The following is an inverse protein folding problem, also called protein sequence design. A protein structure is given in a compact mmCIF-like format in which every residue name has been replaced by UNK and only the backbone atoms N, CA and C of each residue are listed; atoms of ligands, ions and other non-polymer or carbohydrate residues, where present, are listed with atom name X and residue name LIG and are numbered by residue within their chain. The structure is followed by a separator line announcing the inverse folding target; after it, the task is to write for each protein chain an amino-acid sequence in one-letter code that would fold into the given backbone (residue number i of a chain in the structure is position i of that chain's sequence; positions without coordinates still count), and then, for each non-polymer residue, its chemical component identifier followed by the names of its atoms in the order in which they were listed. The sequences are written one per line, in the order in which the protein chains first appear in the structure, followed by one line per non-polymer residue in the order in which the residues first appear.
data_IF_799403769334
#
_entry.id   IF_799403769334
#
_cell.length_a   1.000
_cell.length_b   1.000
_cell.length_c   1.000
_cell.angle_alpha   90.00
_cell.angle_beta   90.00
_cell.angle_gamma   90.00
#
_symmetry.space_group_name_H-M   'P 1'
#
loop_
_entity.id
_entity.type
_entity.pdbx_description
1 polymer ?
#
# COMPACT_ATOMS: atom_id res chain seq x y z
N UNK A 1 -49.54 -14.40 1.91
CA UNK A 1 -47.98 -14.56 1.43
C UNK A 1 -47.62 -16.02 1.51
N UNK A 2 -48.00 -17.04 1.40
CA UNK A 2 -46.56 -18.41 1.85
C UNK A 2 -46.22 -19.23 0.05
N UNK A 3 -46.12 -18.69 -0.67
CA UNK A 3 -45.59 -19.02 -1.40
C UNK A 3 -44.14 -18.60 -2.26
N UNK A 4 -44.17 -17.46 -1.72
CA UNK A 4 -42.53 -16.90 -1.62
C UNK A 4 -41.58 -17.76 -0.56
N UNK A 5 -42.21 -18.10 0.40
CA UNK A 5 -41.24 -18.53 1.50
C UNK A 5 -41.28 -20.37 0.83
N UNK A 6 -42.30 -20.58 0.05
CA UNK A 6 -41.98 -21.71 -0.21
C UNK A 6 -40.81 -22.15 -1.58
N UNK A 7 -40.78 -21.30 -2.42
CA UNK A 7 -39.96 -20.92 -3.33
C UNK A 7 -38.60 -20.73 -3.33
N UNK A 8 -38.78 -19.43 -2.12
CA UNK A 8 -37.10 -19.44 -1.21
C UNK A 8 -36.51 -20.93 -0.87
N UNK A 9 -37.26 -21.71 -0.41
CA UNK A 9 -36.73 -23.03 0.32
C UNK A 9 -36.48 -23.90 -1.01
N UNK A 10 -37.79 -23.78 -1.72
CA UNK A 10 -37.16 -25.15 -2.74
C UNK A 10 -36.16 -24.61 -3.73
N UNK A 11 -35.93 -23.31 -3.91
CA UNK A 11 -34.70 -22.66 -4.66
C UNK A 11 -33.28 -22.61 -4.00
N UNK A 12 -33.49 -22.22 -2.59
CA UNK A 12 -32.15 -22.65 -1.58
C UNK A 12 -31.90 -24.05 -1.67
N UNK A 13 -32.74 -25.21 -0.95
CA UNK A 13 -32.42 -26.81 -1.46
C UNK A 13 -31.73 -27.28 -2.91
N UNK A 14 -32.09 -26.33 -3.97
CA UNK A 14 -31.35 -27.00 -4.79
C UNK A 14 -30.14 -26.29 -5.61
N UNK A 15 -29.99 -25.08 -4.76
CA UNK A 15 -28.72 -24.24 -5.08
C UNK A 15 -27.59 -24.70 -4.08
N UNK A 16 -28.05 -25.62 -3.27
CA UNK A 16 -27.45 -25.62 -1.37
C UNK A 16 -25.45 -26.50 -1.31
N UNK A 17 -25.42 -27.49 -2.56
CA UNK A 17 -23.95 -28.04 -2.39
C UNK A 17 -22.89 -27.61 -3.55
N UNK A 18 -23.22 -27.89 -4.97
CA UNK A 18 -22.37 -27.52 -6.01
C UNK A 18 -22.17 -25.72 -6.01
N UNK A 19 -23.15 -24.96 -6.03
CA UNK A 19 -22.80 -23.80 -6.52
C UNK A 19 -22.13 -22.73 -5.04
N UNK A 20 -21.92 -22.95 -3.96
CA UNK A 20 -21.28 -22.80 -2.90
C UNK A 20 -19.85 -23.07 -2.64
N UNK A 21 -19.70 -24.54 -3.44
CA UNK A 21 -18.34 -24.99 -4.12
C UNK A 21 -17.62 -24.39 -4.68
N UNK A 22 -18.68 -23.96 -6.03
CA UNK A 22 -18.23 -23.26 -7.04
C UNK A 22 -18.14 -21.71 -6.65
N UNK A 23 -18.59 -21.05 -5.95
CA UNK A 23 -18.65 -19.41 -5.03
C UNK A 23 -17.18 -19.71 -4.19
N UNK A 24 -16.72 -20.78 -3.54
CA UNK A 24 -15.71 -20.71 -2.73
C UNK A 24 -14.32 -20.55 -3.14
N UNK A 25 -14.59 -21.60 -4.35
CA UNK A 25 -13.33 -21.84 -5.52
C UNK A 25 -13.49 -20.49 -5.83
N UNK A 26 -14.23 -20.11 -6.72
CA UNK A 26 -13.87 -18.81 -6.78
C UNK A 26 -13.50 -17.20 -6.47
N UNK A 27 -14.18 -17.29 -5.37
CA UNK A 27 -13.52 -16.64 -4.18
C UNK A 27 -12.16 -16.56 -3.72
N UNK A 28 -11.80 -18.18 -3.42
CA UNK A 28 -9.97 -18.57 -3.50
C UNK A 28 -9.31 -18.51 -4.70
N UNK A 29 -9.81 -18.02 -5.60
CA UNK A 29 -8.77 -17.33 -7.01
C UNK A 29 -8.93 -16.13 -7.09
N UNK A 30 -10.08 -15.42 -6.25
CA UNK A 30 -9.73 -13.96 -6.57
C UNK A 30 -8.57 -13.98 -4.99
N UNK A 31 -8.41 -14.24 -3.89
CA UNK A 31 -7.70 -14.39 -3.08
C UNK A 31 -6.49 -14.39 -3.65
N UNK A 32 -5.87 -15.62 -4.26
CA UNK A 32 -4.69 -15.85 -4.81
C UNK A 32 -4.11 -14.74 -6.01
N UNK A 33 -5.18 -14.20 -7.04
CA UNK A 33 -4.45 -13.30 -7.42
C UNK A 33 -4.32 -11.78 -6.59
N UNK A 34 -5.18 -11.83 -6.20
CA UNK A 34 -5.15 -10.21 -4.97
C UNK A 34 -3.36 -10.75 -4.07
N UNK A 35 -2.97 -12.36 -3.45
CA UNK A 35 -1.57 -12.66 -3.11
C UNK A 35 -0.73 -12.07 -3.75
N UNK A 36 -0.85 -12.68 -4.71
CA UNK A 36 0.15 -12.78 -6.22
C UNK A 36 0.55 -11.39 -6.58
N UNK A 37 -0.70 -10.50 -6.73
CA UNK A 37 -0.23 -8.67 -6.66
C UNK A 37 0.43 -7.85 -5.72
N UNK A 38 0.34 -8.73 -4.87
CA UNK A 38 0.87 -8.03 -3.55
C UNK A 38 2.42 -8.12 -3.85
N UNK A 39 2.36 -9.50 -3.89
CA UNK A 39 4.16 -10.00 -3.61
C UNK A 39 4.86 -9.41 -4.88
N UNK A 40 3.96 -8.90 -6.07
CA UNK A 40 4.46 -8.19 -7.32
C UNK A 40 5.26 -6.73 -6.25
N UNK A 41 4.22 -6.41 -6.04
CA UNK A 41 4.49 -4.71 -5.46
C UNK A 41 5.80 -5.03 -4.19
N UNK A 42 5.91 -6.00 -3.55
CA UNK A 42 6.56 -6.00 -2.80
C UNK A 42 7.94 -6.00 -3.13
N UNK A 43 8.17 -6.93 -4.36
CA UNK A 43 9.50 -6.95 -4.94
C UNK A 43 9.64 -5.59 -5.67
N UNK A 44 8.71 -5.03 -6.05
CA UNK A 44 9.06 -4.07 -7.14
C UNK A 44 9.68 -2.87 -5.74
N UNK A 45 9.27 -2.55 -4.80
CA UNK A 45 9.70 -1.64 -3.42
C UNK A 45 10.74 -2.09 -3.62
N UNK A 46 11.40 -3.58 -3.56
CA UNK A 46 12.78 -3.91 -2.94
C UNK A 46 13.78 -4.03 -3.84
N UNK A 47 13.46 -4.10 -5.24
CA UNK A 47 14.22 -3.59 -6.14
C UNK A 47 14.34 -2.76 -6.12
N UNK A 48 13.88 -1.84 -6.06
CA UNK A 48 13.80 0.12 -6.60
C UNK A 48 15.10 0.43 -4.88
N UNK A 49 15.10 0.20 -3.90
CA UNK A 49 15.70 0.18 -2.78
C UNK A 49 16.78 -0.08 -2.66
N UNK A 50 17.02 -1.68 -3.12
CA UNK A 50 18.43 -2.35 -3.42
C UNK A 50 19.55 -1.68 -4.69
N UNK A 51 18.74 -1.12 -6.06
CA UNK A 51 18.98 -0.78 -6.85
C UNK A 51 19.71 1.12 -6.54
N UNK A 52 19.26 1.57 -5.52
CA UNK A 52 19.36 3.07 -4.64
C UNK A 52 20.53 2.43 -3.35
N UNK A 53 20.61 1.34 -3.14
CA UNK A 53 21.61 1.43 -2.04
C UNK A 53 22.96 0.60 -2.56
N UNK A 54 22.45 -0.03 -3.72
CA UNK A 54 23.79 -0.65 -4.79
C UNK A 54 24.41 1.01 -5.33
N UNK A 55 23.68 2.22 -5.64
CA UNK A 55 24.19 3.62 -6.07
C UNK A 55 24.84 3.98 -4.94
N UNK A 56 24.43 4.03 -3.46
CA UNK A 56 25.48 4.64 -2.52
C UNK A 56 26.44 4.25 -2.09
N UNK A 57 26.67 2.69 -2.25
CA UNK A 57 28.18 1.90 -2.34
C UNK A 57 28.71 2.57 -3.04
N UNK A 58 28.15 2.47 -4.40
CA UNK A 58 29.54 3.06 -5.55
C UNK A 58 29.31 4.42 -5.42
N UNK A 59 29.40 5.46 -5.02
CA UNK A 59 29.26 6.85 -4.01
C UNK A 59 30.36 6.58 -3.09
N UNK A 60 29.87 5.75 -2.09
CA UNK A 60 31.08 5.73 -0.98
C UNK A 60 32.25 4.99 -1.22
N UNK A 61 32.38 4.51 -2.61
CA UNK A 61 33.31 3.66 -2.31
C UNK A 61 34.65 4.92 -3.24
N UNK A 62 33.82 5.97 -4.10
CA UNK A 62 34.98 6.81 -5.10
C UNK A 62 35.90 7.51 -4.01
N UNK A 63 37.44 7.84 -4.58
CA UNK A 63 38.10 8.64 -3.81
C UNK A 63 37.68 10.13 -4.31
N UNK A 64 38.15 10.62 -3.10
CA UNK A 64 38.03 11.96 -3.32
C UNK A 64 38.79 13.38 -4.38
N UNK A 65 39.63 12.67 -4.80
CA UNK A 65 40.52 13.44 -6.06
C UNK A 65 39.63 12.88 -7.54
N UNK A 66 38.60 11.82 -7.73
CA UNK A 66 37.60 11.89 -8.85
C UNK A 66 36.59 12.62 -8.45
N UNK A 67 36.36 13.96 -8.32
CA UNK A 67 34.89 14.79 -7.80
C UNK A 67 33.99 15.29 -9.39
N UNK A 68 34.76 14.72 -10.12
CA UNK A 68 33.32 14.61 -11.21
C UNK A 68 32.65 13.56 -11.28
N UNK A 69 33.53 11.85 -10.89
CA UNK A 69 32.90 11.15 -11.07
C UNK A 69 31.90 10.57 -9.70
N UNK A 70 32.57 11.52 -8.61
CA UNK A 70 31.50 11.39 -7.39
C UNK A 70 30.74 12.36 -7.67
N UNK A 71 29.57 13.75 -8.58
CA UNK A 71 28.97 14.02 -8.92
C UNK A 71 28.23 13.23 -9.64
N UNK A 72 28.64 12.60 -10.81
CA UNK A 72 27.66 12.06 -11.49
C UNK A 72 27.36 10.37 -10.74
N UNK A 73 27.86 9.59 -9.71
CA UNK A 73 27.31 8.92 -8.83
C UNK A 73 26.47 9.74 -7.95
N UNK A 74 26.69 10.79 -7.79
CA UNK A 74 25.15 11.37 -7.10
C UNK A 74 24.20 11.79 -7.72
N UNK A 75 24.34 12.26 -8.48
CA UNK A 75 23.11 12.37 -9.39
C UNK A 75 22.75 11.07 -10.08
N UNK A 76 23.09 9.99 -10.22
CA UNK A 76 22.65 8.47 -10.45
C UNK A 76 21.61 8.24 -8.90
N UNK A 77 22.43 8.20 -7.83
CA UNK A 77 21.68 7.56 -6.52
C UNK A 77 20.69 8.37 -6.05
N UNK A 78 20.88 10.07 -6.54
CA UNK A 78 19.60 10.52 -6.39
C UNK A 78 18.58 10.35 -7.05
N UNK A 79 18.52 9.89 -8.74
CA UNK A 79 17.95 9.54 -9.39
C UNK A 79 17.41 8.65 -9.18
N UNK A 80 18.04 7.21 -7.93
CA UNK A 80 17.57 5.94 -7.93
C UNK A 80 16.48 6.56 -6.57
N UNK A 81 16.96 6.95 -5.49
CA UNK A 81 16.08 7.71 -4.75
C UNK A 81 14.86 7.87 -5.09
N UNK A 82 14.32 9.20 -6.28
CA UNK A 82 13.51 9.34 -6.24
C UNK A 82 12.53 8.10 -7.33
N UNK A 83 13.14 7.37 -7.76
CA UNK A 83 12.35 6.25 -8.18
C UNK A 83 11.94 5.04 -7.33
N UNK A 84 12.50 4.88 -6.26
CA UNK A 84 11.92 4.34 -4.76
C UNK A 84 10.96 5.19 -4.29
N UNK A 85 11.24 6.43 -4.29
CA UNK A 85 9.96 7.54 -3.73
C UNK A 85 8.90 6.71 -4.55
N UNK A 86 8.73 7.43 -5.93
CA UNK A 86 7.82 7.56 -7.14
C UNK A 86 6.98 5.37 -6.82
N UNK A 87 7.89 4.95 -6.56
CA UNK A 87 7.55 2.98 -6.32
C UNK A 87 6.83 3.08 -5.08
N UNK A 88 7.04 3.75 -4.18
CA UNK A 88 6.54 3.77 -2.58
C UNK A 88 5.14 4.24 -2.69
N UNK A 89 4.65 5.54 -3.73
CA UNK A 89 3.86 6.42 -3.38
C UNK A 89 2.80 5.55 -4.16
N UNK A 90 3.03 4.71 -5.59
CA UNK A 90 2.14 3.89 -6.59
C UNK A 90 1.79 2.86 -5.85
N UNK A 91 2.82 2.03 -4.78
CA UNK A 91 2.12 1.02 -3.90
C UNK A 91 1.11 1.40 -2.70
N UNK A 92 1.59 2.79 -1.98
CA UNK A 92 0.61 3.13 -1.39
C UNK A 92 -1.09 3.20 -1.67
N UNK A 93 -1.23 3.85 -3.02
CA UNK A 93 -1.70 4.53 -3.76
C UNK A 93 -2.80 2.65 -4.24
N UNK A 94 -2.09 2.31 -4.60
CA UNK A 94 -2.66 1.13 -4.83
C UNK A 94 -3.54 0.45 -3.53
N UNK A 95 -2.30 0.03 -2.48
CA UNK A 95 -2.77 -0.37 -1.41
C UNK A 95 -4.19 0.42 -0.58
N UNK A 96 -4.31 1.61 -1.07
CA UNK A 96 -5.53 2.69 -0.53
C UNK A 96 -6.67 2.00 -1.44
N UNK A 97 -6.30 1.71 -2.39
CA UNK A 97 -7.50 1.84 -3.59
C UNK A 97 -7.87 0.07 -3.36
N UNK A 98 -6.88 -0.49 -2.87
CA UNK A 98 -7.35 -2.22 -2.43
C UNK A 98 -8.41 -2.02 -0.79
N UNK A 99 -7.90 -1.69 -0.32
CA UNK A 99 -8.19 -1.14 1.18
C UNK A 99 -9.95 -0.86 0.68
N UNK A 100 -9.94 -0.18 -0.13
CA UNK A 100 -10.93 0.90 -0.47
C UNK A 100 -12.40 -0.54 -1.40
N UNK A 101 -12.15 -1.04 -2.26
CA UNK A 101 -12.57 -2.23 -2.73
C UNK A 101 -12.94 -3.60 -1.87
N UNK A 102 -12.27 -3.72 -0.80
CA UNK A 102 -12.22 -5.20 0.03
C UNK A 102 -13.29 -5.00 0.75
N UNK A 103 -14.24 -3.89 0.78
CA UNK A 103 -15.37 -3.82 2.47
C UNK A 103 -16.67 -4.39 2.14
N UNK A 104 -17.30 -5.06 2.31
CA UNK A 104 -18.29 -5.53 2.03
C UNK A 104 -19.48 -4.67 3.08
N UNK A 105 -19.90 -3.59 2.55
CA UNK A 105 -21.53 -2.70 2.93
C UNK A 105 -20.93 -1.76 3.90
N UNK A 106 -20.10 -1.08 2.87
CA UNK A 106 -20.49 0.81 3.48
C UNK A 106 -19.12 1.52 2.81
N UNK A 107 -19.73 2.83 2.90
CA UNK A 107 -19.25 3.87 1.80
C UNK A 107 -17.55 4.36 2.97
N UNK A 108 -16.37 4.08 3.34
CA UNK A 108 -15.55 4.74 3.70
C UNK A 108 -15.36 5.81 3.21
N UNK A 109 -16.53 7.04 4.27
CA UNK A 109 -16.31 8.66 3.83
C UNK A 109 -14.46 8.48 4.58
N UNK A 110 -13.35 8.21 3.35
CA UNK A 110 -12.48 9.13 3.76
C UNK A 110 -13.01 10.21 3.86
N UNK A 111 -12.75 10.65 5.02
CA UNK A 111 -12.37 12.12 5.46
C UNK A 111 -11.02 12.71 5.20
N UNK A 112 -11.05 13.22 4.39
CA UNK A 112 -9.53 13.82 3.95
C UNK A 112 -9.35 14.67 5.06
N UNK A 113 -8.17 14.07 5.76
CA UNK A 113 -7.52 14.68 6.88
C UNK A 113 -7.31 16.24 6.08
N UNK A 114 -7.83 17.23 6.63
CA UNK A 114 -8.02 18.71 6.60
C UNK A 114 -6.90 18.57 7.59
N UNK A 115 -5.50 18.89 7.06
CA UNK A 115 -4.49 19.08 7.67
C UNK A 115 -4.96 20.96 8.32
N UNK A 116 -5.27 20.83 9.31
CA UNK A 116 -5.08 22.18 10.47
C UNK A 116 -4.16 22.78 9.91
N UNK A 117 -3.72 24.34 9.35
CA UNK A 117 -2.82 25.36 9.66
C UNK A 117 -2.32 25.15 11.28
N UNK A 118 -1.25 25.04 11.31
CA UNK A 118 -0.79 25.11 13.20
C UNK A 118 -0.98 26.72 13.11
N UNK A 119 -2.12 27.58 14.00
CA UNK A 119 -2.08 28.79 13.76
C UNK A 119 -0.42 29.24 14.67
N UNK A 120 -0.05 30.04 14.60
CA UNK A 120 1.55 30.18 15.05
C UNK A 120 1.64 29.75 16.37
N UNK A 121 3.15 29.09 16.39
CA UNK A 121 4.07 29.24 17.75
C UNK A 121 5.25 30.08 17.26
N UNK A 122 6.25 30.87 17.35
CA UNK A 122 7.29 30.97 17.53
C UNK A 122 8.47 30.50 18.13
N UNK A 123 9.36 30.33 17.17
CA UNK A 123 10.72 30.10 17.87
C UNK A 123 11.23 29.20 19.30
N UNK A 124 11.53 27.96 18.80
CA UNK A 124 12.06 27.66 19.82
C UNK A 124 13.42 26.42 19.36
N UNK A 125 14.58 25.96 19.03
CA UNK A 125 15.41 25.41 18.87
C UNK A 125 15.30 23.69 19.35
N UNK A 126 15.67 22.74 17.89
CA UNK A 126 15.66 21.61 18.46
C UNK A 126 15.28 20.95 20.09
N UNK A 127 14.99 19.79 19.80
CA UNK A 127 15.07 18.42 20.10
C UNK A 127 14.33 17.15 19.50
N UNK A 128 14.72 16.16 18.66
CA UNK A 128 14.14 15.87 18.28
C UNK A 128 13.91 14.37 19.08
N UNK A 129 12.51 14.15 19.57
CA UNK A 129 11.68 12.71 20.28
C UNK A 129 10.72 13.19 20.64
N UNK A 130 9.51 12.89 19.35
CA UNK A 130 8.44 12.76 19.49
C UNK A 130 7.55 11.32 18.47
N UNK A 131 8.25 10.80 18.80
CA UNK A 131 6.52 9.00 18.44
C UNK A 131 5.44 9.73 18.38
N UNK A 132 5.23 9.51 16.92
CA UNK A 132 3.82 9.88 16.26
C UNK A 132 2.97 7.94 16.82
N UNK A 133 2.68 8.39 17.58
CA UNK A 133 2.03 6.77 17.78
C UNK A 133 0.75 6.65 16.03
N UNK A 134 1.48 5.41 15.73
CA UNK A 134 0.10 5.15 14.66
C UNK A 134 -0.89 4.45 15.55
N UNK A 135 -1.90 4.94 15.41
CA UNK A 135 -3.13 4.01 16.21
C UNK A 135 -4.31 4.65 15.40
N UNK A 136 -5.05 3.45 14.65
CA UNK A 136 -6.15 3.76 13.56
C UNK A 136 -6.41 2.80 14.76
N UNK A 137 -7.71 3.60 15.68
CA UNK A 137 -8.88 2.82 16.48
C UNK A 137 -9.35 3.02 15.37
N UNK A 138 -10.19 1.63 14.56
CA UNK A 138 -11.33 1.34 14.11
C UNK A 138 -12.42 1.08 15.30
N UNK A 139 -13.15 1.88 15.33
CA UNK A 139 -14.61 1.38 16.07
C UNK A 139 -15.71 0.99 15.60
N UNK A 140 -16.79 0.07 16.17
CA UNK A 140 -17.80 -0.75 14.92
C UNK A 140 -18.42 0.32 14.70
#
# INVERSE_FOLDING_TARGET
MAVDALIERVVLDTLVPDQIEIAIAAAGQLEQESRQLEGQWVLRVERARYEAERARRQYDAVEPENRLVARSLEQAWEEKLRVVEAVEQEHARWAHARAASDWPGGTCRATSARREPAADLERGHHDGSRSQAYSAICHP
#
